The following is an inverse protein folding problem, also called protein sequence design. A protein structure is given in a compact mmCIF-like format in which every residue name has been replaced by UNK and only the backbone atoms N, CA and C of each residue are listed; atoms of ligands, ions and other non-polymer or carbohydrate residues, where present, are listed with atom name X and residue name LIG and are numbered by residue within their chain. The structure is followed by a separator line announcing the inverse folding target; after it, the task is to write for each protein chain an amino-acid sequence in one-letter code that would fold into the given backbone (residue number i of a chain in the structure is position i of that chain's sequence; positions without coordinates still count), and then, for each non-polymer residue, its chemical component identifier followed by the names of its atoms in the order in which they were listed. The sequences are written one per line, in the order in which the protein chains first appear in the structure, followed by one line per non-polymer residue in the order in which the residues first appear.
data_IF_906140450933
#
_entry.id   IF_906140450933
#
_cell.length_a   1.000
_cell.length_b   1.000
_cell.length_c   1.000
_cell.angle_alpha   90.00
_cell.angle_beta   90.00
_cell.angle_gamma   90.00
#
_symmetry.space_group_name_H-M   'P 1'
#
loop_
_entity.id
_entity.type
_entity.pdbx_description
1 polymer ?
#
# COMPACT_ATOMS: atom_id res chain seq x y z
N UNK A 1 -5.83 23.34 -2.85
CA UNK A 1 -6.60 23.94 -3.49
C UNK A 1 -5.95 24.64 -4.70
N UNK A 2 -5.30 25.02 -4.60
CA UNK A 2 -4.26 25.64 -6.28
C UNK A 2 -4.34 24.87 -7.66
N UNK A 3 -3.75 23.43 -6.92
CA UNK A 3 -3.71 22.38 -7.74
C UNK A 3 -5.46 22.14 -8.55
N UNK A 4 -6.05 22.07 -7.50
CA UNK A 4 -7.38 21.27 -8.44
C UNK A 4 -7.78 22.95 -9.15
N UNK A 5 -7.55 23.68 -8.64
CA UNK A 5 -7.88 24.94 -9.88
C UNK A 5 -6.92 24.69 -10.62
N UNK A 6 -5.93 24.61 -10.69
CA UNK A 6 -5.46 24.74 -11.87
C UNK A 6 -5.44 23.31 -13.08
N UNK A 7 -6.05 22.26 -12.73
CA UNK A 7 -6.15 21.49 -13.35
C UNK A 7 -7.51 21.50 -13.80
N UNK A 8 -8.77 22.27 -13.27
CA UNK A 8 -10.23 22.52 -13.58
C UNK A 8 -9.82 23.76 -15.05
N UNK A 9 -9.07 24.86 -14.74
CA UNK A 9 -8.85 25.87 -15.61
C UNK A 9 -8.26 25.24 -17.19
N UNK A 10 -7.32 23.81 -17.20
CA UNK A 10 -6.71 23.50 -17.84
C UNK A 10 -7.79 22.24 -18.72
N UNK A 11 -8.88 21.85 -17.77
CA UNK A 11 -9.57 20.94 -18.75
C UNK A 11 -10.72 22.07 -19.45
N UNK A 12 -10.61 23.23 -18.73
CA UNK A 12 -11.87 23.95 -19.64
C UNK A 12 -11.36 24.57 -20.86
N UNK A 13 -9.64 24.99 -19.94
CA UNK A 13 -9.30 25.00 -21.79
C UNK A 13 -9.02 24.03 -23.04
N UNK A 14 -9.34 22.98 -22.24
CA UNK A 14 -9.21 21.74 -23.46
C UNK A 14 -10.66 21.43 -23.89
N UNK A 15 -11.31 21.34 -23.37
CA UNK A 15 -12.76 21.31 -23.71
C UNK A 15 -13.09 22.42 -24.63
N UNK A 16 -12.49 23.66 -24.49
CA UNK A 16 -13.20 24.68 -25.86
C UNK A 16 -12.00 25.09 -26.57
N UNK A 17 -11.51 23.67 -26.92
CA UNK A 17 -9.95 23.90 -28.12
C UNK A 17 -10.97 24.02 -29.34
N UNK A 18 -11.21 24.58 -30.15
CA UNK A 18 -11.86 24.38 -31.44
C UNK A 18 -11.44 23.36 -32.20
N UNK A 19 -12.55 22.60 -32.04
CA UNK A 19 -12.49 21.22 -33.10
C UNK A 19 -12.75 21.67 -34.50
N UNK A 20 -11.98 21.73 -35.17
CA UNK A 20 -11.21 22.05 -36.91
C UNK A 20 -12.17 20.83 -36.84
N UNK A 21 -13.69 21.43 -37.45
CA UNK A 21 -13.80 20.96 -38.57
C UNK A 21 -13.55 20.77 -40.01
N UNK A 22 -13.40 19.55 -40.78
CA UNK A 22 -12.34 19.37 -42.11
C UNK A 22 -13.77 19.63 -42.51
N UNK A 23 -13.16 20.61 -43.76
CA UNK A 23 -14.40 21.88 -44.31
C UNK A 23 -14.72 20.28 -45.59
N UNK A 24 -16.17 20.50 -46.47
CA UNK A 24 -16.31 19.59 -47.38
C UNK A 24 -14.78 19.63 -48.33
N UNK A 25 -14.84 18.66 -49.15
CA UNK A 25 -14.14 18.91 -50.34
C UNK A 25 -14.91 19.56 -51.28
N UNK A 26 -13.80 20.38 -51.94
CA UNK A 26 -14.56 21.09 -52.98
C UNK A 26 -15.39 20.42 -54.09
N UNK A 27 -16.23 20.94 -54.88
CA UNK A 27 -16.46 20.36 -56.21
C UNK A 27 -15.26 20.81 -57.11
N UNK A 28 -14.71 19.77 -58.20
CA UNK A 28 -13.72 20.23 -59.40
C UNK A 28 -14.73 21.19 -60.52
N UNK A 29 -15.83 21.31 -60.44
CA UNK A 29 -16.58 22.12 -61.41
C UNK A 29 -17.23 23.68 -60.63
N UNK A 30 -16.56 23.87 -59.85
CA UNK A 30 -17.10 25.00 -59.29
C UNK A 30 -15.87 26.09 -59.22
N UNK A 31 -16.14 27.56 -59.56
CA UNK A 31 -15.22 28.61 -59.85
C UNK A 31 -14.48 28.25 -58.69
N UNK A 32 -13.27 28.91 -58.64
CA UNK A 32 -12.41 28.92 -57.64
C UNK A 32 -11.90 27.37 -56.90
N UNK A 33 -12.28 26.29 -58.11
CA UNK A 33 -11.72 25.21 -57.44
C UNK A 33 -10.38 24.96 -56.85
N UNK A 34 -9.06 25.45 -57.12
CA UNK A 34 -8.00 25.25 -56.58
C UNK A 34 -7.72 26.25 -55.77
N UNK A 35 -8.20 27.41 -55.11
CA UNK A 35 -7.73 27.87 -53.74
C UNK A 35 -8.71 27.44 -52.83
N UNK A 36 -9.87 26.35 -53.09
CA UNK A 36 -11.13 26.15 -52.48
C UNK A 36 -10.73 24.60 -51.98
N UNK A 37 -9.67 24.24 -52.84
CA UNK A 37 -8.60 22.74 -52.52
C UNK A 37 -7.48 22.87 -51.84
N UNK A 38 -6.53 24.19 -51.86
CA UNK A 38 -5.70 24.63 -51.34
C UNK A 38 -5.98 25.06 -49.82
N UNK A 39 -7.21 25.75 -49.65
CA UNK A 39 -7.65 25.44 -48.34
C UNK A 39 -8.09 24.31 -47.70
N UNK A 40 -8.59 23.33 -48.19
CA UNK A 40 -9.07 22.28 -47.77
C UNK A 40 -7.87 21.14 -47.54
N UNK A 41 -6.37 21.25 -48.32
CA UNK A 41 -6.00 20.86 -48.18
C UNK A 41 -4.77 20.95 -46.68
N UNK A 42 -4.77 22.40 -46.56
CA UNK A 42 -4.28 23.49 -45.25
C UNK A 42 -4.90 22.74 -44.26
N UNK A 43 -6.65 22.57 -44.05
CA UNK A 43 -7.29 21.89 -43.14
C UNK A 43 -7.02 20.81 -42.72
N UNK A 44 -7.20 19.70 -43.67
CA UNK A 44 -7.12 18.10 -43.44
C UNK A 44 -5.54 17.95 -42.92
N UNK A 45 -4.52 18.65 -43.35
CA UNK A 45 -3.58 18.67 -42.71
C UNK A 45 -2.84 19.62 -41.33
N UNK A 46 -4.04 20.23 -40.84
CA UNK A 46 -3.75 20.82 -39.44
C UNK A 46 -4.71 19.71 -38.85
N UNK A 47 -5.79 19.34 -39.09
CA UNK A 47 -7.01 18.46 -38.63
C UNK A 47 -5.76 17.16 -37.91
N UNK A 48 -5.17 16.91 -39.04
CA UNK A 48 -4.56 15.41 -38.80
C UNK A 48 -3.24 15.60 -37.87
N UNK A 49 -2.77 16.56 -38.10
CA UNK A 49 -1.26 17.37 -37.23
C UNK A 49 -1.99 17.37 -35.67
N UNK A 50 -3.34 17.88 -35.42
CA UNK A 50 -3.93 18.02 -34.24
C UNK A 50 -4.29 16.83 -33.66
N UNK A 51 -4.44 15.70 -34.33
CA UNK A 51 -5.46 14.53 -33.77
C UNK A 51 -4.04 13.54 -33.73
N UNK A 52 -3.14 13.65 -34.18
CA UNK A 52 -1.96 13.46 -33.94
C UNK A 52 -1.26 13.81 -32.39
N UNK A 53 -1.32 15.26 -32.49
CA UNK A 53 -0.42 15.38 -30.61
C UNK A 53 -1.37 14.98 -29.87
N UNK A 54 -2.96 15.07 -30.32
CA UNK A 54 -3.67 14.92 -28.95
C UNK A 54 -3.66 13.27 -28.06
N UNK A 55 -3.85 12.78 -29.61
CA UNK A 55 -3.37 11.27 -29.26
C UNK A 55 -1.75 10.76 -28.50
N UNK A 56 -0.89 11.72 -28.96
CA UNK A 56 0.27 11.55 -28.14
C UNK A 56 0.32 11.97 -27.13
N UNK A 57 -0.63 13.47 -26.51
CA UNK A 57 -0.26 13.54 -25.13
C UNK A 57 -1.60 12.45 -24.51
N UNK A 58 -2.44 12.40 -24.96
CA UNK A 58 -3.03 10.94 -24.71
C UNK A 58 -2.18 9.91 -23.84
N UNK A 59 -1.90 9.17 -24.86
CA UNK A 59 -0.58 8.04 -24.64
C UNK A 59 0.26 8.29 -23.63
N UNK A 60 0.88 9.75 -23.21
CA UNK A 60 1.84 10.05 -22.30
C UNK A 60 1.10 10.30 -20.73
N UNK A 61 -0.08 10.74 -20.91
CA UNK A 61 -0.94 11.01 -19.56
C UNK A 61 -1.41 9.33 -19.14
N UNK A 62 -1.64 8.83 -19.93
CA UNK A 62 -2.08 7.22 -19.56
C UNK A 62 -1.14 6.63 -18.98
N UNK A 63 0.58 6.70 -19.64
CA UNK A 63 1.94 5.95 -19.19
C UNK A 63 1.85 6.44 -17.98
N UNK A 64 1.66 7.67 -17.52
CA UNK A 64 2.10 8.55 -16.43
C UNK A 64 1.06 8.45 -15.19
N UNK A 65 0.07 8.38 -15.81
CA UNK A 65 -1.19 7.43 -14.63
C UNK A 65 -1.08 5.83 -14.42
N UNK A 66 -0.75 5.21 -15.25
CA UNK A 66 -0.50 3.85 -15.06
C UNK A 66 1.19 3.32 -14.03
N UNK A 67 1.91 4.34 -14.58
CA UNK A 67 3.20 4.23 -13.42
C UNK A 67 3.10 5.02 -12.09
N UNK A 68 2.12 5.55 -11.82
CA UNK A 68 1.64 6.39 -10.59
C UNK A 68 0.87 5.36 -9.81
N UNK A 69 0.03 4.69 -10.95
CA UNK A 69 -0.61 3.72 -9.95
C UNK A 69 0.01 2.41 -9.39
N UNK A 70 0.58 1.79 -10.61
CA UNK A 70 1.64 0.82 -10.09
C UNK A 70 2.45 1.38 -8.68
N UNK A 71 3.11 2.51 -8.90
CA UNK A 71 4.09 2.92 -7.88
C UNK A 71 3.84 3.06 -6.55
N UNK A 72 1.95 3.32 -6.59
CA UNK A 72 1.12 3.54 -5.31
C UNK A 72 0.97 2.20 -4.71
N UNK A 73 0.57 1.36 -5.76
CA UNK A 73 0.21 0.09 -5.33
C UNK A 73 1.62 -0.80 -4.60
N UNK A 74 3.00 -0.61 -5.33
CA UNK A 74 3.94 -1.11 -4.64
C UNK A 74 4.35 -0.52 -2.92
N UNK A 75 3.91 0.83 -3.01
CA UNK A 75 4.17 1.27 -1.54
C UNK A 75 3.24 0.67 -0.90
N UNK A 76 1.80 -0.10 -1.02
CA UNK A 76 0.85 -0.33 -0.17
C UNK A 76 1.08 -1.66 0.23
N UNK A 77 1.70 -2.27 -0.72
CA UNK A 77 2.12 -3.49 -0.58
C UNK A 77 3.49 -4.30 0.40
N UNK A 78 4.30 -2.94 -0.16
CA UNK A 78 5.39 -2.91 0.69
C UNK A 78 5.36 -2.44 2.36
N UNK A 79 4.77 -1.56 2.54
CA UNK A 79 4.07 -1.05 3.57
C UNK A 79 3.24 -2.11 4.37
N UNK A 80 2.38 -3.06 4.12
CA UNK A 80 1.72 -4.19 4.49
C UNK A 80 2.62 -4.93 4.90
N UNK A 81 3.46 -5.03 3.84
CA UNK A 81 4.57 -6.26 4.46
C UNK A 81 5.16 -5.98 5.63
N UNK A 82 5.42 -4.54 5.56
CA UNK A 82 6.06 -3.86 7.02
C UNK A 82 5.55 -3.95 8.16
N UNK A 83 4.07 -3.96 7.79
CA UNK A 83 2.98 -3.80 9.20
C UNK A 83 2.92 -5.15 9.76
N UNK A 84 2.83 -6.49 8.73
CA UNK A 84 2.85 -8.15 9.05
C UNK A 84 3.96 -8.06 9.62
N UNK A 85 4.97 -8.12 9.17
CA UNK A 85 6.41 -8.22 9.99
C UNK A 85 6.24 -7.62 11.39
N UNK A 86 6.06 -5.92 11.57
CA UNK A 86 6.15 -5.53 12.83
C UNK A 86 5.26 -6.11 13.84
N UNK A 87 3.95 -6.87 13.42
CA UNK A 87 3.04 -7.83 14.17
C UNK A 87 3.84 -8.57 14.61
N UNK A 88 4.63 -9.70 13.86
CA UNK A 88 4.92 -10.66 14.09
C UNK A 88 6.38 -10.68 14.86
N UNK A 89 7.06 -9.39 14.89
CA UNK A 89 8.14 -9.23 15.62
C UNK A 89 7.85 -8.87 17.51
N UNK A 90 6.18 -8.32 17.17
CA UNK A 90 5.76 -8.39 18.57
C UNK A 90 4.92 -9.13 19.10
N UNK A 91 4.82 -10.35 18.94
CA UNK A 91 4.41 -11.27 18.92
C UNK A 91 2.53 -11.79 18.91
N UNK A 92 2.26 -10.62 17.97
CA UNK A 92 0.52 -10.78 17.47
C UNK A 92 0.83 -11.87 16.41
N UNK A 93 -0.26 -12.88 16.43
CA UNK A 93 -0.44 -13.57 15.68
C UNK A 93 -1.42 -13.21 14.17
N UNK A 94 -1.02 -13.87 12.92
CA UNK A 94 -1.95 -13.27 11.63
C UNK A 94 -3.47 -13.04 12.13
N UNK A 95 -3.78 -13.88 12.52
CA UNK A 95 -5.19 -14.36 12.59
C UNK A 95 -5.86 -13.23 13.82
N UNK A 96 -5.15 -13.02 14.46
CA UNK A 96 -5.81 -11.87 15.77
C UNK A 96 -5.71 -10.18 15.07
N UNK A 97 -4.24 -10.14 14.04
CA UNK A 97 -4.13 -9.12 13.77
C UNK A 97 -5.28 -8.64 12.71
N UNK A 98 -5.86 -9.88 11.42
CA UNK A 98 -6.62 -9.40 10.74
C UNK A 98 -8.37 -9.20 11.09
N UNK A 99 -8.54 -10.14 12.16
CA UNK A 99 -9.40 -10.22 12.96
C UNK A 99 -10.03 -8.49 13.38
N UNK A 100 -8.36 -7.88 13.94
CA UNK A 100 -8.69 -6.10 14.42
C UNK A 100 -8.80 -5.91 13.41
N UNK A 101 -8.01 -5.63 12.25
CA UNK A 101 -8.34 -5.15 11.15
C UNK A 101 -9.86 -5.18 10.52
N UNK A 102 -10.48 -5.90 10.54
CA UNK A 102 -11.87 -6.24 10.22
C UNK A 102 -12.66 -5.42 10.36
N UNK A 103 -12.44 -5.62 11.91
CA UNK A 103 -12.96 -4.71 13.60
C UNK A 103 -12.98 -3.16 12.68
N UNK A 104 -11.65 -2.54 12.58
CA UNK A 104 -11.52 -1.62 12.86
C UNK A 104 -11.79 -0.67 10.96
N UNK A 105 -11.54 -1.45 10.16
CA UNK A 105 -12.22 -1.30 8.82
C UNK A 105 -13.61 -1.25 8.48
N UNK A 106 -14.33 -2.38 9.56
CA UNK A 106 -15.20 -2.39 9.63
C UNK A 106 -16.73 -1.34 10.17
N UNK A 107 -15.92 -1.03 10.95
CA UNK A 107 -16.29 0.30 11.70
C UNK A 107 -16.39 1.82 10.81
N UNK A 108 -15.50 1.65 9.95
CA UNK A 108 -15.42 2.71 8.75
C UNK A 108 -14.66 4.16 9.35
N UNK A 109 -13.10 3.58 9.45
CA UNK A 109 -12.05 4.48 9.74
C UNK A 109 -11.79 5.10 8.55
N UNK A 110 -11.59 6.38 8.61
CA UNK A 110 -11.13 6.98 7.64
C UNK A 110 -9.47 6.38 6.28
N UNK A 111 -9.62 6.46 5.49
CA UNK A 111 -8.42 5.64 4.54
C UNK A 111 -7.29 6.42 5.29
N UNK A 112 -6.74 7.49 4.83
CA UNK A 112 -5.95 8.62 5.02
C UNK A 112 -5.29 8.19 6.81
N UNK A 113 -6.59 8.18 7.94
CA UNK A 113 -6.40 7.48 9.42
C UNK A 113 -5.44 5.95 9.09
N UNK A 114 -5.88 5.20 8.18
CA UNK A 114 -5.44 3.82 8.25
C UNK A 114 -4.35 3.72 7.99
N UNK A 115 -4.41 4.30 6.62
CA UNK A 115 -2.84 4.84 6.13
C UNK A 115 -1.83 5.30 6.80
N UNK A 116 -2.30 6.04 8.02
CA UNK A 116 -1.30 6.62 8.56
C UNK A 116 -1.00 5.39 10.08
N UNK A 117 -1.80 4.67 10.38
CA UNK A 117 -1.33 3.74 11.39
C UNK A 117 -0.76 2.65 10.73
N UNK A 118 -0.94 2.11 9.95
CA UNK A 118 -0.44 0.98 8.89
C UNK A 118 1.62 1.40 8.59
N UNK A 119 1.63 3.05 8.54
CA UNK A 119 3.45 3.49 8.68
C UNK A 119 3.80 3.24 10.16
N UNK A 120 2.96 3.33 10.40
CA UNK A 120 3.74 3.69 12.39
C UNK A 120 4.35 2.14 12.73
N UNK A 121 5.28 2.25 13.30
CA UNK A 121 5.98 1.24 14.30
C UNK A 121 5.42 0.44 14.90
N UNK A 122 4.66 1.12 15.38
CA UNK A 122 3.19 0.11 16.86
C UNK A 122 2.08 0.05 15.95
N UNK A 123 1.81 0.48 15.09
CA UNK A 123 0.72 0.36 14.07
C UNK A 123 0.12 -1.08 14.44
N UNK A 124 0.26 -2.28 14.92
CA UNK A 124 -0.36 -3.73 14.92
C UNK A 124 -0.87 -3.28 16.58
N UNK A 125 0.20 -2.54 16.84
CA UNK A 125 -0.57 -2.59 18.34
C UNK A 125 -1.51 -1.78 18.52
N UNK A 126 -1.35 -0.70 18.02
CA UNK A 126 -2.68 0.39 17.92
C UNK A 126 -3.83 -0.25 16.93
N UNK A 127 -4.17 -1.14 16.09
CA UNK A 127 -4.68 -1.75 15.62
C UNK A 127 -5.86 -2.39 16.71
N UNK A 128 -4.79 -3.06 17.31
CA UNK A 128 -5.41 -4.30 18.50
C UNK A 128 -6.15 -3.51 19.19
N UNK A 129 -5.71 -2.00 19.91
CA UNK A 129 -6.34 -1.44 21.12
C UNK A 129 -7.41 -0.69 20.48
N UNK A 130 -7.91 -0.06 19.19
CA UNK A 130 -8.71 -0.04 18.82
C UNK A 130 -9.64 -0.93 18.45
N UNK A 131 -9.68 -1.83 18.03
CA UNK A 131 -10.60 -3.06 17.72
C UNK A 131 -11.18 -3.67 19.31
N UNK A 132 -10.44 -3.34 20.27
CA UNK A 132 -11.05 -3.65 21.54
C UNK A 132 -11.66 -2.40 22.27
N UNK A 133 -11.52 -1.21 21.43
CA UNK A 133 -12.13 0.39 21.86
C UNK A 133 -13.05 0.66 21.14
N UNK A 134 -14.00 0.81 21.10
CA UNK A 134 -14.93 1.30 19.79
C UNK A 134 -15.30 2.92 20.17
N UNK A 135 -15.52 3.29 21.28
CA UNK A 135 -15.67 4.57 21.47
C UNK A 135 -14.19 5.45 20.98
N UNK A 136 -13.17 4.64 21.27
CA UNK A 136 -11.47 5.51 20.27
C UNK A 136 -11.54 5.45 19.08
N UNK A 137 -12.34 4.41 18.26
CA UNK A 137 -12.65 4.19 17.02
C UNK A 137 -13.57 5.57 16.19
N UNK A 138 -14.78 5.32 17.17
CA UNK A 138 -15.41 6.39 16.88
C UNK A 138 -15.13 8.23 17.08
N UNK A 139 -14.20 8.28 17.98
CA UNK A 139 -13.45 9.79 18.12
C UNK A 139 -12.32 9.73 16.94
N UNK A 140 -11.90 8.94 16.47
CA UNK A 140 -10.75 8.84 15.24
C UNK A 140 -11.34 9.14 14.02
N UNK A 141 -13.25 9.11 13.67
CA UNK A 141 -13.80 8.84 12.57
C UNK A 141 -14.12 10.38 12.18
N UNK A 142 -14.77 11.09 13.64
CA UNK A 142 -14.70 12.18 13.56
C UNK A 142 -13.89 13.28 13.60
N UNK A 143 -12.78 12.93 13.60
CA UNK A 143 -11.12 13.64 13.81
C UNK A 143 -10.69 14.28 12.02
N UNK A 144 -10.18 15.19 11.93
CA UNK A 144 -9.43 15.38 10.14
C UNK A 144 -8.16 14.51 10.59
N UNK A 145 -7.33 15.02 9.60
CA UNK A 145 -5.91 13.32 9.97
C UNK A 145 -5.13 14.11 10.74
N UNK A 146 -5.01 15.49 10.52
CA UNK A 146 -3.59 16.11 11.56
C UNK A 146 -4.01 15.90 13.23
N UNK A 147 -5.59 15.76 13.67
CA UNK A 147 -5.81 15.86 15.00
C UNK A 147 -5.90 13.84 14.86
N UNK A 148 -6.00 13.61 13.73
CA UNK A 148 -6.30 11.98 14.32
C UNK A 148 -4.88 11.58 14.46
N UNK A 149 -3.24 12.13 13.50
CA UNK A 149 -1.57 12.12 14.36
C UNK A 149 -1.82 12.13 15.51
N UNK A 150 -2.33 13.74 15.77
CA UNK A 150 -1.52 14.34 16.82
C UNK A 150 -2.49 13.19 18.37
N UNK A 151 -4.22 12.81 18.03
CA UNK A 151 -4.26 11.86 18.47
C UNK A 151 -3.74 10.33 19.21
N UNK A 152 -3.16 9.79 17.97
CA UNK A 152 -2.69 8.38 17.68
C UNK A 152 -0.86 8.89 18.57
N UNK A 153 -0.64 9.32 17.94
CA UNK A 153 1.10 9.59 18.61
C UNK A 153 1.37 10.32 20.07
N UNK A 154 0.18 10.77 20.70
CA UNK A 154 -0.35 11.07 22.08
C UNK A 154 -0.65 10.11 23.00
N UNK A 155 -1.84 9.77 22.62
CA UNK A 155 -2.44 8.82 23.44
C UNK A 155 -2.72 7.47 23.39
N UNK A 156 -3.65 7.25 21.90
CA UNK A 156 -3.35 5.81 21.53
C UNK A 156 -1.89 5.03 21.23
N UNK A 157 -1.19 5.29 21.11
CA UNK A 157 0.47 4.50 21.04
C UNK A 157 0.77 4.21 23.00
N UNK A 158 0.55 5.67 23.39
CA UNK A 158 1.05 5.44 24.75
C UNK A 158 -0.25 3.89 25.53
N UNK A 159 -1.19 4.25 25.11
CA UNK A 159 -2.29 3.10 25.85
C UNK A 159 -2.38 1.45 25.03
N UNK A 160 -1.93 1.35 23.43
CA UNK A 160 -1.53 0.39 22.97
C UNK A 160 -0.15 -0.32 23.48
N UNK A 161 0.70 -0.01 24.00
CA UNK A 161 1.63 -0.09 24.63
C UNK A 161 1.39 -1.01 25.86
N UNK A 162 0.62 -0.95 26.46
CA UNK A 162 0.23 -1.79 27.21
C UNK A 162 -0.26 -3.30 27.21
N UNK A 163 -0.53 -3.03 25.59
CA UNK A 163 -0.73 -4.79 24.86
C UNK A 163 0.55 -5.16 24.62
N UNK A 164 1.66 -4.69 24.40
CA UNK A 164 2.88 -5.42 24.17
C UNK A 164 3.17 -6.24 25.39
N UNK A 165 3.37 -7.38 24.31
CA UNK A 165 2.98 -9.02 25.30
C UNK A 165 4.91 -9.03 26.17
N UNK A 166 4.50 -8.83 27.34
CA UNK A 166 5.40 -8.90 28.69
C UNK A 166 6.59 -10.23 27.53
N UNK A 167 8.06 -9.49 27.04
CA UNK A 167 8.79 -10.78 26.67
C UNK A 167 9.21 -11.34 28.11
N UNK A 168 9.08 -12.72 28.39
CA UNK A 168 9.55 -13.94 28.94
C UNK A 168 10.87 -13.30 29.35
N UNK A 169 11.12 -12.92 30.66
CA UNK A 169 12.77 -13.05 31.52
C UNK A 169 13.35 -14.32 31.52
N UNK A 170 12.46 -15.27 31.04
CA UNK A 170 12.89 -16.74 31.10
C UNK A 170 14.25 -16.99 30.82
N UNK A 171 15.61 -17.89 31.08
CA UNK A 171 16.72 -18.49 30.76
C UNK A 171 16.18 -19.24 29.36
N UNK A 172 16.19 -18.79 27.96
CA UNK A 172 16.24 -19.80 26.99
C UNK A 172 16.59 -21.02 28.04
N UNK A 173 15.73 -22.13 27.47
CA UNK A 173 15.17 -23.65 27.66
C UNK A 173 16.58 -24.00 27.59
N UNK A 174 17.23 -24.73 28.66
CA UNK A 174 18.64 -25.49 28.81
C UNK A 174 18.07 -26.45 27.62
N UNK A 175 19.06 -26.12 26.61
CA UNK A 175 19.52 -27.79 25.12
C UNK A 175 19.39 -28.82 26.32
N UNK A 176 18.30 -29.85 26.20
CA UNK A 176 18.86 -31.07 27.07
C UNK A 176 20.14 -31.32 26.19
N UNK A 177 21.18 -31.71 27.45
CA UNK A 177 22.16 -32.38 27.34
C UNK A 177 21.92 -33.77 26.73
N UNK A 178 22.53 -33.63 24.97
CA UNK A 178 21.93 -34.95 24.96
C UNK A 178 22.74 -36.04 26.11
N UNK A 179 22.36 -36.91 26.68
CA UNK A 179 22.97 -38.05 27.57
C UNK A 179 23.74 -38.95 26.72
N UNK A 180 24.73 -38.52 26.77
CA UNK A 180 26.12 -39.07 26.38
C UNK A 180 25.94 -40.19 25.80
N UNK A 181 25.81 -40.82 25.01
CA UNK A 181 25.76 -41.94 23.90
C UNK A 181 26.14 -43.37 24.87
N UNK A 182 25.33 -44.06 24.90
CA UNK A 182 26.15 -45.25 25.86
C UNK A 182 27.03 -45.58 25.34
N UNK A 183 28.05 -45.31 24.83
CA UNK A 183 29.64 -46.02 24.52
C UNK A 183 29.64 -47.67 24.48
N UNK A 184 29.20 -48.10 23.41
CA UNK A 184 28.71 -49.24 23.20
C UNK A 184 30.36 -50.51 23.45
N UNK A 185 31.05 -49.85 23.50
CA UNK A 185 32.21 -50.39 24.24
C UNK A 185 32.44 -50.53 25.90
N UNK A 186 31.25 -50.12 26.25
CA UNK A 186 31.31 -50.09 27.56
C UNK A 186 31.13 -51.87 28.51
N UNK A 187 31.05 -52.91 27.38
CA UNK A 187 30.66 -53.95 27.95
C UNK A 187 31.80 -54.61 27.79
N UNK A 188 33.20 -54.01 27.30
CA UNK A 188 34.52 -55.38 26.95
C UNK A 188 35.31 -54.57 28.45
N UNK A 189 34.91 -54.33 29.63
CA UNK A 189 35.84 -54.58 30.81
C UNK A 189 35.92 -56.15 31.20
N UNK A 190 37.10 -56.49 30.72
CA UNK A 190 37.86 -57.47 31.06
C UNK A 190 37.99 -58.24 32.01
N UNK A 191 37.43 -57.59 33.00
CA UNK A 191 37.55 -58.02 34.45
C UNK A 191 36.21 -58.37 35.09
N UNK A 192 35.03 -58.43 34.49
CA UNK A 192 33.86 -59.38 34.51
C UNK A 192 33.51 -60.57 34.28
N UNK A 193 34.95 -61.32 33.68
CA UNK A 193 34.95 -62.50 33.51
C UNK A 193 35.29 -63.22 34.35
N UNK A 194 34.61 -64.19 35.32
CA UNK A 194 35.30 -64.84 36.44
C UNK A 194 34.92 -64.50 37.76
N UNK A 195 33.72 -63.37 38.18
CA UNK A 195 33.22 -63.80 39.66
C UNK A 195 32.13 -64.90 39.68
N UNK A 196 32.45 -66.17 39.93
CA UNK A 196 31.19 -66.96 40.35
C UNK A 196 31.38 -66.60 42.62
N UNK A 197 30.03 -66.45 42.73
CA UNK A 197 30.10 -66.69 43.63
C UNK A 197 29.32 -68.22 44.57
N UNK A 198 30.15 -68.71 45.60
CA UNK A 198 29.78 -69.74 45.66
C UNK A 198 29.30 -69.31 47.39
#
# INVERSE_FOLDING_TARGET
RELAEANRKLAAFEANKPVLGVPTRPDPYEDGYDEAMDRYEAAVTAKNKQDYDNTAQQGQQDQARQQQEQTANAQRKEAGRTFMQAATSIGISEDNLNKSIDVVVGNGINQSVADFIINEPDGPLIIQYLAANPMEQDNLRSMSLMQAAGFINGQLKTNAAALRPKQSTAPNPITPLNGGGVDKDAGKYLHSKGATFS
#
